data_IF_764038976885
#
_entry.id   IF_764038976885
#
_cell.length_a   1.000
_cell.length_b   1.000
_cell.length_c   1.000
_cell.angle_alpha   90.00
_cell.angle_beta   90.00
_cell.angle_gamma   90.00
#
_symmetry.space_group_name_H-M   'P 1'
#
loop_
_entity.id
_entity.type
_entity.pdbx_description
1 polymer ?
#
# COMPACT_ATOMS: atom_id res chain seq x y z
N UNK A 1 -30.28 -24.20 47.87
CA UNK A 1 -29.12 -23.81 48.28
C UNK A 1 -27.77 -23.87 46.94
N UNK A 2 -27.06 -23.32 46.07
CA UNK A 2 -26.10 -23.77 45.49
C UNK A 2 -26.12 -24.86 43.91
N UNK A 3 -26.33 -24.17 42.95
CA UNK A 3 -25.51 -24.02 42.03
C UNK A 3 -25.93 -23.67 40.53
N UNK A 4 -26.68 -22.73 40.11
CA UNK A 4 -27.32 -22.62 38.89
C UNK A 4 -26.83 -20.99 38.67
N UNK A 5 -26.01 -20.15 39.57
CA UNK A 5 -25.63 -19.05 39.08
C UNK A 5 -24.04 -18.86 38.24
N UNK A 6 -23.70 -19.94 37.97
CA UNK A 6 -22.43 -19.66 37.32
C UNK A 6 -22.59 -20.64 35.75
N UNK A 7 -23.97 -20.63 35.19
CA UNK A 7 -24.08 -21.22 34.59
C UNK A 7 -24.18 -19.79 33.00
N UNK A 8 -24.47 -18.74 33.66
CA UNK A 8 -24.81 -17.46 32.50
C UNK A 8 -23.76 -16.38 31.93
N UNK A 9 -22.50 -17.03 32.64
CA UNK A 9 -21.28 -16.11 32.56
C UNK A 9 -20.34 -16.51 31.94
N UNK A 10 -20.05 -17.72 31.21
CA UNK A 10 -19.35 -18.42 30.99
C UNK A 10 -19.13 -17.71 28.94
N UNK A 11 -20.82 -17.60 28.63
CA UNK A 11 -21.01 -17.35 27.03
C UNK A 11 -20.52 -16.06 26.25
N UNK A 12 -19.66 -15.28 27.05
CA UNK A 12 -19.00 -13.97 26.42
C UNK A 12 -17.35 -13.31 26.37
N UNK A 13 -17.19 -14.47 26.47
CA UNK A 13 -15.68 -14.53 25.79
C UNK A 13 -15.91 -14.53 24.89
N UNK A 14 -15.47 -13.93 23.16
CA UNK A 14 -13.94 -13.96 22.65
C UNK A 14 -14.59 -14.65 21.38
N UNK A 15 -15.45 -13.78 20.55
CA UNK A 15 -15.26 -13.57 19.02
C UNK A 15 -14.19 -12.27 18.78
N UNK A 16 -13.43 -12.49 19.04
CA UNK A 16 -12.04 -11.65 18.83
C UNK A 16 -12.46 -11.77 17.05
N UNK A 17 -13.06 -11.07 16.19
CA UNK A 17 -13.22 -11.12 14.35
C UNK A 17 -12.11 -10.47 14.29
N UNK A 18 -10.96 -11.25 13.78
CA UNK A 18 -10.20 -10.62 12.90
C UNK A 18 -10.62 -9.85 11.96
N UNK A 19 -11.01 -8.69 11.70
CA UNK A 19 -11.71 -7.67 11.36
C UNK A 19 -10.30 -7.67 9.96
N UNK A 20 -10.04 -8.47 9.10
CA UNK A 20 -9.36 -8.40 7.88
C UNK A 20 -9.66 -7.22 7.53
N UNK A 21 -8.78 -6.27 7.68
CA UNK A 21 -9.23 -5.02 7.22
C UNK A 21 -8.98 -4.89 5.48
N UNK A 22 -10.08 -5.06 5.09
CA UNK A 22 -10.24 -4.96 3.46
C UNK A 22 -10.10 -3.88 3.55
N UNK A 23 -8.83 -3.06 3.37
CA UNK A 23 -8.24 -2.09 2.54
C UNK A 23 -8.85 -2.12 0.93
N UNK A 24 -10.20 -0.64 0.60
CA UNK A 24 -10.25 -1.42 -1.01
C UNK A 24 -9.15 -1.04 -1.72
N UNK A 25 -9.19 -1.77 -2.90
CA UNK A 25 -7.98 -1.84 -3.75
C UNK A 25 -8.77 -0.52 -4.58
N UNK A 26 -8.28 0.71 -3.88
CA UNK A 26 -8.46 1.94 -4.94
C UNK A 26 -7.30 2.09 -5.58
N UNK A 27 -7.70 2.17 -6.99
CA UNK A 27 -6.85 2.93 -8.04
C UNK A 27 -5.91 4.33 -7.48
N UNK A 28 -5.03 4.39 -7.52
CA UNK A 28 -4.25 5.66 -7.83
C UNK A 28 -4.87 7.02 -8.16
N UNK A 29 -5.46 6.85 -9.55
CA UNK A 29 -6.06 8.18 -10.44
C UNK A 29 -7.15 8.04 -9.75
N UNK A 30 -7.92 6.90 -8.90
CA UNK A 30 -9.52 7.26 -8.64
C UNK A 30 -9.31 8.27 -7.17
N UNK A 31 -8.22 7.69 -6.31
CA UNK A 31 -8.13 8.20 -5.21
C UNK A 31 -7.56 9.79 -5.00
N UNK A 32 -7.00 10.18 -6.61
CA UNK A 32 -6.36 11.68 -6.92
C UNK A 32 -7.74 12.39 -7.58
N UNK A 33 -8.31 11.58 -8.15
CA UNK A 33 -9.48 12.66 -8.79
C UNK A 33 -10.57 13.67 -7.81
N UNK A 34 -10.71 13.07 -6.49
CA UNK A 34 -10.91 14.62 -5.51
C UNK A 34 -10.39 15.55 -5.40
N UNK A 35 -9.32 15.68 -5.65
CA UNK A 35 -8.42 16.79 -5.48
C UNK A 35 -8.34 18.03 -6.89
N UNK A 36 -8.86 17.54 -8.44
CA UNK A 36 -8.69 18.72 -8.82
C UNK A 36 -10.14 19.66 -8.39
N UNK A 37 -9.52 20.67 -9.36
CA UNK A 37 -9.94 21.85 -8.38
C UNK A 37 -9.80 22.69 -7.27
N UNK A 38 -9.12 21.61 -6.54
CA UNK A 38 -8.52 22.00 -5.57
C UNK A 38 -7.18 22.59 -5.32
N UNK A 39 -7.22 24.04 -4.76
CA UNK A 39 -5.99 24.51 -4.63
C UNK A 39 -4.81 23.85 -3.91
N UNK A 40 -3.54 24.20 -4.46
CA UNK A 40 -2.37 23.70 -4.02
C UNK A 40 -2.33 23.67 -2.59
N UNK A 41 -2.74 24.24 -2.04
CA UNK A 41 -3.05 24.65 -0.36
C UNK A 41 -3.41 23.68 0.02
N UNK A 42 -4.91 22.95 -0.56
CA UNK A 42 -5.25 22.64 0.39
C UNK A 42 -5.04 20.89 -0.63
N UNK A 43 -4.22 20.78 -1.87
CA UNK A 43 -3.96 19.45 -1.75
C UNK A 43 -2.89 19.04 -0.82
N UNK A 44 -2.06 20.05 -0.90
CA UNK A 44 -0.21 19.86 0.32
C UNK A 44 -1.02 19.41 1.60
N UNK A 45 -2.11 20.20 2.00
CA UNK A 45 -2.60 19.91 3.17
C UNK A 45 -4.14 18.42 3.89
N UNK A 46 -4.55 18.26 2.48
CA UNK A 46 -4.79 17.06 2.71
C UNK A 46 -5.00 15.47 1.99
N UNK A 47 -3.80 15.77 0.90
CA UNK A 47 -3.21 14.36 0.11
C UNK A 47 -1.91 13.73 1.08
N UNK A 48 -3.08 12.27 1.27
CA UNK A 48 -2.10 11.57 2.10
C UNK A 48 -2.04 10.22 1.71
N UNK A 49 -1.12 9.62 0.66
CA UNK A 49 -0.83 8.69 -0.16
C UNK A 49 -0.26 7.27 0.99
N UNK A 50 -0.21 7.31 1.66
CA UNK A 50 0.25 6.02 2.95
C UNK A 50 -1.03 4.92 2.68
N UNK A 51 -2.56 5.57 2.92
CA UNK A 51 -3.36 4.61 2.11
C UNK A 51 -3.29 3.43 1.53
N UNK A 52 -2.65 4.19 0.63
CA UNK A 52 -2.43 3.30 -0.92
C UNK A 52 -1.20 2.53 -1.11
N UNK A 53 -0.23 2.54 -0.23
CA UNK A 53 0.92 1.73 0.31
C UNK A 53 2.05 2.94 -0.13
N UNK A 54 1.84 3.67 -0.82
CA UNK A 54 2.85 4.86 -1.00
C UNK A 54 4.41 5.44 0.15
N UNK A 55 5.04 5.34 -0.42
CA UNK A 55 5.97 6.06 0.52
C UNK A 55 6.62 7.93 0.27
N UNK A 56 6.16 8.37 0.53
CA UNK A 56 6.36 10.16 0.47
C UNK A 56 8.05 10.04 0.58
N UNK A 57 8.89 10.69 -0.25
CA UNK A 57 10.42 10.53 -0.11
C UNK A 57 10.47 12.05 0.04
N UNK A 58 10.03 12.95 0.28
CA UNK A 58 10.20 14.59 0.15
C UNK A 58 8.71 15.58 0.34
N UNK A 59 8.93 16.78 0.50
CA UNK A 59 8.04 17.58 0.29
C UNK A 59 7.70 17.57 -0.77
N UNK A 60 6.22 18.05 -1.37
CA UNK A 60 5.88 18.28 -2.85
C UNK A 60 6.80 19.35 -3.37
N UNK A 61 7.38 19.51 -4.34
CA UNK A 61 7.84 20.76 -5.07
C UNK A 61 6.92 21.53 -5.33
N UNK A 62 6.67 22.56 -5.30
CA UNK A 62 5.66 23.52 -6.34
C UNK A 62 6.32 24.65 -7.07
N UNK A 63 6.10 24.86 -8.02
CA UNK A 63 6.45 25.52 -8.99
C UNK A 63 5.08 26.32 -9.71
N UNK A 64 5.52 27.29 -10.42
CA UNK A 64 4.88 28.38 -10.99
C UNK A 64 3.04 27.51 -11.39
N UNK A 65 3.35 26.21 -12.44
CA UNK A 65 2.18 25.64 -13.28
C UNK A 65 1.97 24.08 -12.53
N UNK A 66 2.98 24.12 -11.00
CA UNK A 66 2.96 22.51 -10.92
C UNK A 66 3.13 22.30 -9.93
N UNK A 67 2.29 20.82 -8.95
CA UNK A 67 2.51 20.81 -7.56
C UNK A 67 2.95 19.32 -7.66
N UNK A 68 4.59 19.05 -7.55
CA UNK A 68 4.88 17.54 -7.87
C UNK A 68 5.49 16.59 -6.62
N UNK A 69 4.50 15.68 -6.49
CA UNK A 69 5.20 14.68 -5.15
C UNK A 69 5.81 13.64 -6.04
N UNK A 70 6.59 13.62 -5.42
CA UNK A 70 7.46 12.02 -5.23
C UNK A 70 7.42 11.06 -4.46
N UNK A 71 7.41 9.47 -4.86
CA UNK A 71 6.88 9.11 -4.06
C UNK A 71 6.95 7.43 -4.48
N UNK A 72 7.48 6.78 -3.83
CA UNK A 72 8.09 5.48 -3.94
C UNK A 72 7.22 4.30 -3.42
N UNK A 73 6.91 3.27 -4.18
CA UNK A 73 5.85 2.57 -4.02
C UNK A 73 6.90 0.92 -3.94
N UNK A 74 7.25 0.81 -2.86
CA UNK A 74 7.55 -0.64 -2.57
C UNK A 74 7.03 -1.87 -3.16
N UNK A 75 7.79 -2.74 -3.84
CA UNK A 75 7.37 -3.79 -4.54
C UNK A 75 8.25 -4.76 -4.04
N UNK A 76 7.65 -6.08 -3.59
CA UNK A 76 7.62 -7.35 -2.96
C UNK A 76 7.59 -8.22 -4.09
N UNK A 77 8.93 -8.62 -4.96
CA UNK A 77 8.30 -9.55 -5.72
C UNK A 77 8.87 -10.99 -5.36
N UNK A 78 7.95 -11.90 -5.04
CA UNK A 78 8.82 -13.23 -4.06
C UNK A 78 9.78 -13.87 -5.45
N UNK A 79 10.98 -14.62 -5.10
CA UNK A 79 11.67 -15.28 -5.77
C UNK A 79 11.51 -16.88 -6.02
N UNK A 80 10.95 -17.20 -7.27
CA UNK A 80 10.47 -18.82 -7.50
C UNK A 80 11.40 -19.68 -6.96
N UNK A 81 10.99 -20.36 -6.18
CA UNK A 81 11.70 -21.77 -5.78
C UNK A 81 11.64 -22.73 -7.31
N UNK A 82 12.89 -22.90 -7.52
CA UNK A 82 12.75 -23.69 -8.64
C UNK A 82 12.41 -25.33 -7.42
N UNK A 83 11.03 -25.93 -7.69
CA UNK A 83 10.84 -27.25 -7.36
C UNK A 83 11.32 -28.26 -8.11
N UNK A 84 13.09 -28.66 -8.30
CA UNK A 84 13.60 -29.75 -8.75
C UNK A 84 12.38 -31.20 -8.73
N UNK A 85 11.84 -31.36 -9.72
CA UNK A 85 10.68 -32.89 -9.92
C UNK A 85 11.96 -33.70 -10.17
N UNK A 86 12.60 -34.70 -9.10
CA UNK A 86 13.74 -35.33 -9.33
C UNK A 86 12.47 -36.71 -9.30
N UNK A 87 12.41 -37.26 -10.15
CA UNK A 87 11.81 -38.39 -9.88
C UNK A 87 12.92 -38.93 -9.54
N UNK A 88 11.90 -40.06 -8.40
CA UNK A 88 12.96 -41.20 -7.70
C UNK A 88 14.30 -41.36 -6.83
N UNK A 89 13.82 -42.06 -5.49
CA UNK A 89 14.62 -42.52 -4.48
C UNK A 89 15.09 -41.45 -3.54
N UNK A 90 13.63 -41.66 -1.92
CA UNK A 90 14.80 -41.28 -0.66
C UNK A 90 13.32 -39.90 0.06
N UNK A 91 13.27 -39.96 0.96
CA UNK A 91 12.19 -38.68 1.64
C UNK A 91 13.50 -38.29 2.89
N UNK A 92 14.53 -37.47 1.72
CA UNK A 92 15.44 -36.65 2.80
C UNK A 92 14.17 -35.24 2.64
N UNK A 93 13.71 -34.57 3.84
CA UNK A 93 13.16 -33.39 3.32
C UNK A 93 14.72 -32.36 3.38
N UNK A 94 14.68 -32.58 1.82
CA UNK A 94 15.52 -31.37 1.24
C UNK A 94 14.97 -29.70 1.90
N UNK A 95 15.65 -29.53 3.26
CA UNK A 95 15.65 -27.83 4.05
C UNK A 95 16.29 -27.02 3.09
N UNK A 96 15.54 -26.75 2.03
CA UNK A 96 16.59 -26.03 1.12
C UNK A 96 16.45 -24.42 2.06
N UNK A 97 17.64 -24.23 2.54
CA UNK A 97 17.61 -23.07 3.29
C UNK A 97 18.00 -22.12 2.25
N UNK A 98 17.23 -22.07 1.30
CA UNK A 98 16.68 -21.14 -0.14
C UNK A 98 15.78 -19.99 0.36
N UNK A 99 16.65 -18.99 1.59
CA UNK A 99 16.33 -17.81 1.70
C UNK A 99 14.90 -17.56 1.62
N UNK A 100 13.52 -18.15 2.40
CA UNK A 100 12.57 -17.85 2.32
C UNK A 100 11.41 -16.26 2.79
N UNK A 101 12.99 -15.65 2.70
CA UNK A 101 12.22 -14.18 2.96
C UNK A 101 13.20 -13.30 1.94
N UNK A 102 13.86 -13.80 0.88
CA UNK A 102 14.45 -13.13 0.05
C UNK A 102 13.39 -12.15 -1.19
N UNK A 103 12.97 -11.69 -0.76
CA UNK A 103 12.02 -10.63 -2.09
C UNK A 103 13.05 -9.56 -2.34
N UNK A 104 12.89 -9.36 -3.79
CA UNK A 104 13.79 -8.27 -4.40
C UNK A 104 13.04 -6.72 -3.55
N UNK A 105 13.83 -5.70 -3.39
CA UNK A 105 13.34 -4.68 -2.88
C UNK A 105 13.86 -3.65 -3.96
N UNK A 106 12.63 -3.04 -4.88
CA UNK A 106 12.54 -2.63 -5.76
C UNK A 106 11.70 -1.09 -4.95
N UNK A 107 12.89 -0.11 -5.33
CA UNK A 107 12.53 1.59 -4.81
C UNK A 107 12.35 2.18 -6.77
N UNK A 108 10.64 2.23 -6.82
CA UNK A 108 10.25 2.75 -8.27
C UNK A 108 9.78 3.89 -7.63
N UNK A 109 9.78 4.89 -8.37
CA UNK A 109 9.81 6.50 -8.29
C UNK A 109 8.63 6.33 -8.88
N UNK A 110 7.49 7.43 -8.68
CA UNK A 110 6.84 7.47 -9.02
C UNK A 110 6.67 8.97 -8.62
N UNK A 111 6.63 9.81 -10.15
CA UNK A 111 6.07 11.32 -9.93
C UNK A 111 4.83 11.32 -10.36
N UNK A 112 3.76 12.25 -9.24
CA UNK A 112 2.49 12.82 -9.43
C UNK A 112 2.59 14.69 -9.27
N UNK A 113 2.02 14.63 -10.74
CA UNK A 113 2.36 15.72 -11.40
C UNK A 113 0.92 16.62 -11.64
N UNK A 114 0.45 17.89 -10.32
CA UNK A 114 -1.04 18.13 -10.49
C UNK A 114 -0.52 19.51 -11.27
N UNK A 115 -0.94 19.89 -12.63
CA UNK A 115 -1.14 20.75 -13.59
C UNK A 115 -1.74 21.78 -12.30
N UNK A 116 -1.08 22.95 -12.47
CA UNK A 116 -1.64 24.13 -12.12
C UNK A 116 -2.16 25.48 -12.79
N UNK A 117 -3.66 25.88 -12.77
CA UNK A 117 -3.42 27.32 -12.96
C UNK A 117 -2.67 28.07 -12.66
N UNK A 118 -3.36 29.87 -12.81
CA UNK A 118 -2.80 30.72 -12.65
C UNK A 118 -3.41 31.36 -10.96
N UNK A 119 -4.14 30.43 -10.46
CA UNK A 119 -4.92 30.83 -9.20
C UNK A 119 -4.54 29.86 -8.16
N UNK A 120 -3.59 28.61 -8.55
CA UNK A 120 -2.98 27.74 -7.93
C UNK A 120 -4.01 26.40 -7.95
N UNK A 121 -4.54 26.37 -9.04
CA UNK A 121 -5.80 25.79 -8.78
C UNK A 121 -5.34 24.10 -9.72
N UNK A 122 -5.75 22.85 -9.04
CA UNK A 122 -5.60 21.87 -10.11
C UNK A 122 -6.18 21.58 -11.12
N UNK A 123 -6.30 21.35 -12.41
CA UNK A 123 -6.72 21.42 -13.64
C UNK A 123 -6.56 19.84 -14.16
N UNK A 124 -5.56 19.40 -13.67
CA UNK A 124 -5.10 17.59 -14.16
C UNK A 124 -4.56 17.32 -13.41
N UNK A 125 -4.15 15.81 -13.58
CA UNK A 125 -2.63 15.17 -13.19
C UNK A 125 -2.24 14.44 -14.17
N UNK A 126 -0.67 14.37 -14.14
CA UNK A 126 -0.09 13.94 -14.62
C UNK A 126 0.94 12.51 -14.17
N UNK A 127 1.11 11.64 -14.60
CA UNK A 127 2.13 10.97 -13.93
C UNK A 127 3.57 10.41 -14.70
N UNK A 128 4.47 10.19 -13.96
CA UNK A 128 5.25 10.16 -14.62
C UNK A 128 6.43 8.91 -13.72
N UNK A 129 6.43 7.85 -14.28
CA UNK A 129 7.34 6.81 -13.51
C UNK A 129 7.05 5.37 -13.99
N UNK A 130 7.97 4.46 -13.89
CA UNK A 130 7.78 3.01 -13.81
C UNK A 130 6.76 1.98 -12.98
N UNK A 131 6.12 2.82 -11.62
CA UNK A 131 5.61 2.21 -10.73
C UNK A 131 4.41 3.45 -10.67
N UNK A 132 4.29 4.24 -11.49
CA UNK A 132 2.48 5.01 -11.30
C UNK A 132 2.14 3.68 -12.58
#
# INVERSE_FOLDING_TARGET
MKNYKYLLFCTLLGLQACATSNQPNISLPDYLKPFIGQSAQTIQQQLDLKPLGFQTLAQPVKQNNQLIYTVIRPVRIPIPIAQSTELGAQNIPIQTAGNAGSAYDLNLKCHIIFELDQQQIAQSIRYEGKAC
#
